data_IF_471676147479
#
_entry.id   IF_471676147479
#
_cell.length_a   1.000
_cell.length_b   1.000
_cell.length_c   1.000
_cell.angle_alpha   90.00
_cell.angle_beta   90.00
_cell.angle_gamma   90.00
#
_symmetry.space_group_name_H-M   'P 1'
#
loop_
_entity.id
_entity.type
_entity.pdbx_description
1 polymer ?
#
# COMPACT_ATOMS: atom_id res chain seq x y z
N UNK A 1 -16.01 32.12 -37.27
CA UNK A 1 -17.34 31.19 -37.87
C UNK A 1 -16.76 30.19 -38.21
N UNK A 2 -17.14 29.10 -37.39
CA UNK A 2 -17.53 27.27 -37.85
C UNK A 2 -18.84 27.04 -36.77
N UNK A 3 -19.62 27.16 -37.75
CA UNK A 3 -21.07 27.07 -37.00
C UNK A 3 -21.63 26.03 -36.39
N UNK A 4 -22.04 26.06 -35.55
CA UNK A 4 -23.19 25.25 -34.23
C UNK A 4 -24.75 24.99 -34.93
N UNK A 5 -24.74 23.56 -35.41
CA UNK A 5 -26.15 23.00 -35.93
C UNK A 5 -27.10 22.98 -34.55
N UNK A 6 -28.78 23.34 -34.28
CA UNK A 6 -29.40 23.30 -33.19
C UNK A 6 -29.86 22.14 -32.80
N UNK A 7 -29.57 21.83 -31.25
CA UNK A 7 -30.66 21.19 -30.27
C UNK A 7 -31.96 20.64 -31.13
N UNK A 8 -31.99 19.83 -30.94
CA UNK A 8 -33.81 18.97 -31.05
C UNK A 8 -33.48 17.94 -29.55
N UNK A 9 -34.45 18.44 -28.61
CA UNK A 9 -34.47 18.35 -27.44
C UNK A 9 -35.48 16.87 -27.96
N UNK A 10 -35.20 15.55 -27.61
CA UNK A 10 -37.21 14.34 -27.59
C UNK A 10 -37.06 14.45 -25.88
N UNK A 11 -38.76 14.54 -25.70
CA UNK A 11 -39.07 14.35 -24.45
C UNK A 11 -39.30 12.69 -23.71
N UNK A 12 -39.44 12.02 -22.69
CA UNK A 12 -38.75 10.89 -22.31
C UNK A 12 -40.15 10.16 -22.85
N UNK A 13 -39.42 9.11 -23.92
CA UNK A 13 -40.48 8.14 -23.89
C UNK A 13 -39.80 7.26 -23.10
N UNK A 14 -40.57 6.08 -22.55
CA UNK A 14 -40.42 4.99 -21.29
C UNK A 14 -39.20 3.93 -22.01
N UNK A 15 -38.42 3.92 -20.95
CA UNK A 15 -37.47 3.13 -20.95
C UNK A 15 -37.64 1.65 -20.71
N UNK A 16 -38.27 0.89 -21.98
CA UNK A 16 -37.80 -0.36 -21.90
C UNK A 16 -36.42 -0.89 -21.65
N UNK A 17 -36.21 -1.66 -20.75
CA UNK A 17 -35.07 -2.88 -21.06
C UNK A 17 -34.82 -3.32 -22.60
N UNK A 18 -34.25 -2.53 -23.05
CA UNK A 18 -33.11 -3.52 -23.97
C UNK A 18 -32.38 -4.48 -23.23
N UNK A 19 -32.45 -5.56 -23.43
CA UNK A 19 -31.37 -6.59 -22.69
C UNK A 19 -30.77 -6.68 -23.70
N UNK A 20 -29.54 -6.50 -24.21
CA UNK A 20 -28.56 -6.42 -24.59
C UNK A 20 -27.97 -8.24 -24.81
N UNK A 21 -28.28 -8.05 -26.26
CA UNK A 21 -28.52 -9.93 -26.20
C UNK A 21 -27.07 -10.26 -26.71
N UNK A 22 -26.57 -10.51 -25.78
CA UNK A 22 -24.96 -11.32 -25.62
C UNK A 22 -24.88 -12.04 -26.96
N UNK A 23 -23.98 -12.12 -27.63
CA UNK A 23 -23.54 -13.26 -28.73
C UNK A 23 -22.84 -14.22 -27.80
N UNK A 24 -23.59 -15.32 -28.14
CA UNK A 24 -22.90 -16.49 -27.35
C UNK A 24 -22.00 -17.22 -28.10
N UNK A 25 -20.61 -16.70 -28.04
CA UNK A 25 -19.43 -17.39 -28.51
C UNK A 25 -19.56 -18.50 -27.55
N UNK A 26 -19.53 -19.37 -28.71
CA UNK A 26 -18.94 -21.26 -28.22
C UNK A 26 -18.28 -20.90 -27.20
N UNK A 27 -18.48 -21.88 -25.99
CA UNK A 27 -17.27 -21.95 -24.97
C UNK A 27 -15.96 -22.74 -24.58
N UNK A 28 -16.15 -23.52 -26.22
CA UNK A 28 -14.88 -23.50 -26.83
C UNK A 28 -13.88 -22.97 -27.58
N UNK A 29 -14.41 -21.49 -28.04
CA UNK A 29 -13.29 -20.60 -28.32
C UNK A 29 -12.38 -19.99 -27.67
N UNK A 30 -13.01 -19.92 -26.67
CA UNK A 30 -12.05 -19.24 -25.55
C UNK A 30 -10.82 -20.31 -25.14
N UNK A 31 -11.10 -21.59 -25.43
CA UNK A 31 -10.35 -22.94 -25.05
C UNK A 31 -9.23 -23.11 -26.17
N UNK A 32 -9.93 -22.48 -26.92
CA UNK A 32 -8.95 -22.67 -29.01
C UNK A 32 -8.16 -21.61 -28.88
N UNK A 33 -8.71 -20.16 -28.49
CA UNK A 33 -7.93 -19.35 -28.43
C UNK A 33 -6.83 -19.06 -27.21
N UNK A 34 -7.06 -19.82 -26.42
CA UNK A 34 -6.15 -20.12 -25.26
C UNK A 34 -5.16 -20.83 -25.77
N UNK A 35 -5.05 -21.85 -26.55
CA UNK A 35 -4.23 -23.09 -27.05
C UNK A 35 -4.28 -22.39 -28.02
N UNK A 36 -4.17 -21.30 -28.69
CA UNK A 36 -3.58 -20.58 -29.76
C UNK A 36 -2.35 -19.79 -29.40
N UNK A 37 -3.10 -19.27 -28.24
CA UNK A 37 -1.82 -18.04 -27.36
C UNK A 37 -0.76 -18.91 -26.70
N UNK A 38 -1.10 -19.97 -25.98
CA UNK A 38 0.37 -20.97 -26.34
C UNK A 38 0.97 -21.31 -26.90
N UNK A 39 -0.18 -21.74 -28.04
CA UNK A 39 1.43 -22.30 -29.40
C UNK A 39 2.14 -20.92 -29.78
N UNK A 40 1.48 -19.82 -29.98
CA UNK A 40 2.65 -18.82 -30.23
C UNK A 40 3.48 -18.00 -29.07
N UNK A 41 3.21 -18.63 -28.19
CA UNK A 41 4.40 -18.65 -27.07
C UNK A 41 6.02 -18.68 -27.34
N UNK A 42 7.07 -17.85 -27.08
CA UNK A 42 8.72 -18.72 -27.72
C UNK A 42 8.25 -19.99 -26.67
N UNK A 43 9.57 -21.00 -27.23
CA UNK A 43 9.61 -21.96 -26.07
C UNK A 43 10.11 -22.07 -24.69
N UNK A 44 11.10 -20.95 -24.74
CA UNK A 44 11.61 -20.50 -23.42
C UNK A 44 11.08 -19.80 -22.78
N UNK A 45 10.07 -18.84 -22.87
CA UNK A 45 8.36 -18.58 -22.12
C UNK A 45 7.62 -19.78 -21.33
N UNK A 46 7.13 -20.79 -22.62
CA UNK A 46 6.33 -21.94 -22.39
C UNK A 46 7.26 -22.54 -21.78
N UNK A 47 8.20 -23.10 -21.20
CA UNK A 47 9.09 -24.22 -19.97
C UNK A 47 9.02 -23.20 -18.71
N UNK A 48 8.97 -21.77 -18.84
CA UNK A 48 8.85 -21.16 -17.89
C UNK A 48 7.41 -20.42 -17.45
N UNK A 49 7.01 -21.13 -17.83
CA UNK A 49 5.17 -21.41 -17.57
C UNK A 49 4.39 -22.15 -16.52
N UNK A 50 3.38 -22.03 -15.76
CA UNK A 50 2.61 -22.98 -15.76
C UNK A 50 0.45 -22.62 -15.67
N UNK A 51 0.55 -23.59 -16.77
CA UNK A 51 -0.78 -23.75 -17.07
C UNK A 51 -1.86 -23.86 -15.38
N UNK A 52 -2.56 -23.12 -15.34
CA UNK A 52 -3.59 -22.99 -13.70
C UNK A 52 -5.24 -23.38 -14.45
N UNK A 53 -5.33 -24.36 -14.13
CA UNK A 53 -6.81 -24.56 -14.29
C UNK A 53 -7.89 -24.32 -13.51
N UNK A 54 -8.84 -23.41 -13.11
CA UNK A 54 -10.00 -23.60 -12.25
C UNK A 54 -11.05 -23.80 -13.05
N UNK A 55 -11.22 -25.05 -11.78
CA UNK A 55 -12.59 -25.21 -12.06
C UNK A 55 -13.83 -24.66 -11.08
N UNK A 56 -14.64 -25.00 -11.81
CA UNK A 56 -16.22 -24.35 -10.80
C UNK A 56 -17.30 -24.27 -11.73
N UNK A 57 -18.81 -25.65 -11.11
CA UNK A 57 -19.73 -25.44 -11.53
C UNK A 57 -20.30 -24.41 -12.35
N UNK A 58 -20.27 -22.83 -11.95
CA UNK A 58 -20.81 -22.06 -12.75
C UNK A 58 -19.44 -21.84 -13.75
N UNK A 59 -19.52 -22.12 -15.22
CA UNK A 59 -19.00 -22.00 -16.16
C UNK A 59 -18.30 -20.42 -16.32
N UNK A 60 -18.90 -19.95 -16.08
CA UNK A 60 -18.31 -18.29 -15.91
C UNK A 60 -17.20 -18.13 -14.71
N UNK A 61 -17.27 -19.09 -14.28
CA UNK A 61 -15.88 -19.32 -13.01
C UNK A 61 -14.91 -19.79 -13.40
N UNK A 62 -15.05 -20.93 -13.92
CA UNK A 62 -14.17 -21.82 -15.01
C UNK A 62 -13.45 -21.12 -15.56
N UNK A 63 -11.73 -21.18 -15.59
CA UNK A 63 -11.05 -20.64 -16.24
C UNK A 63 -9.44 -20.92 -16.19
N UNK A 64 -8.92 -20.76 -17.68
CA UNK A 64 -7.56 -21.23 -18.02
C UNK A 64 -6.60 -19.93 -17.74
N UNK A 65 -5.81 -20.23 -17.11
CA UNK A 65 -4.39 -18.93 -16.80
C UNK A 65 -3.40 -19.80 -17.01
N UNK A 66 -1.98 -19.12 -17.87
CA UNK A 66 -0.92 -18.97 -18.35
C UNK A 66 -0.01 -18.01 -17.00
N UNK A 67 0.74 -18.90 -16.41
CA UNK A 67 1.18 -17.91 -15.09
C UNK A 67 2.96 -18.14 -15.83
N UNK A 68 3.22 -16.89 -16.20
CA UNK A 68 4.92 -17.33 -16.01
C UNK A 68 5.54 -16.79 -14.70
N UNK A 69 6.42 -17.92 -14.61
CA UNK A 69 6.88 -18.06 -13.27
C UNK A 69 8.44 -17.35 -13.34
N UNK A 70 9.35 -16.97 -13.98
CA UNK A 70 10.14 -16.31 -14.92
C UNK A 70 10.10 -15.43 -15.85
N UNK A 71 10.50 -14.61 -15.60
CA UNK A 71 10.48 -13.35 -16.64
C UNK A 71 11.83 -13.26 -17.60
N UNK A 72 12.87 -13.62 -17.22
CA UNK A 72 14.32 -13.90 -17.68
C UNK A 72 14.30 -13.46 -19.17
N UNK A 73 13.78 -14.76 -19.71
CA UNK A 73 13.66 -14.49 -20.91
C UNK A 73 13.10 -12.95 -21.83
N UNK A 74 12.29 -12.41 -21.35
CA UNK A 74 11.90 -11.54 -21.91
C UNK A 74 12.78 -10.82 -21.84
N UNK A 75 13.51 -10.37 -20.93
CA UNK A 75 14.28 -9.64 -20.47
C UNK A 75 16.07 -10.00 -20.62
N UNK A 76 16.02 -10.80 -21.10
CA UNK A 76 17.64 -11.03 -22.20
C UNK A 76 17.46 -10.31 -23.76
N UNK A 77 16.68 -10.00 -24.11
CA UNK A 77 16.45 -9.31 -25.01
C UNK A 77 16.34 -7.93 -24.88
N UNK A 78 16.10 -7.31 -24.00
CA UNK A 78 16.15 -6.16 -23.66
C UNK A 78 17.55 -6.14 -23.54
N UNK A 79 18.39 -6.78 -22.26
CA UNK A 79 19.82 -6.93 -22.24
C UNK A 79 20.65 -6.56 -23.05
N UNK A 80 20.65 -7.68 -23.94
CA UNK A 80 21.42 -8.15 -25.40
C UNK A 80 21.27 -6.63 -26.25
N UNK A 81 20.18 -6.34 -26.61
CA UNK A 81 20.30 -5.41 -27.50
C UNK A 81 20.28 -4.13 -26.97
N UNK A 82 20.10 -3.19 -26.13
CA UNK A 82 20.27 -2.14 -26.04
C UNK A 82 21.47 -2.04 -25.59
N UNK A 83 22.31 -0.96 -25.69
CA UNK A 83 23.49 -0.54 -25.18
C UNK A 83 24.07 -0.25 -23.71
N UNK A 84 22.93 0.18 -22.78
CA UNK A 84 22.59 0.63 -21.35
C UNK A 84 21.32 0.16 -21.12
N UNK A 85 20.98 -0.43 -19.73
CA UNK A 85 19.82 -0.51 -19.30
C UNK A 85 20.08 0.36 -17.69
N UNK A 86 19.05 1.23 -17.74
CA UNK A 86 18.77 1.93 -16.63
C UNK A 86 17.47 1.71 -15.63
N UNK A 87 17.75 1.59 -14.83
CA UNK A 87 16.47 0.99 -13.82
C UNK A 87 16.42 2.36 -12.61
N UNK A 88 15.39 2.60 -12.79
CA UNK A 88 14.88 3.72 -11.60
C UNK A 88 13.63 3.88 -11.21
N UNK A 89 13.76 3.95 -10.02
CA UNK A 89 12.42 4.18 -8.89
C UNK A 89 12.28 4.56 -7.34
N UNK A 90 11.54 5.12 -7.19
CA UNK A 90 11.25 5.39 -5.71
C UNK A 90 10.92 4.79 -4.91
N UNK A 91 10.81 3.46 -5.38
CA UNK A 91 10.11 2.10 -4.32
C UNK A 91 10.84 0.93 -4.72
N UNK A 92 12.02 0.93 -5.41
CA UNK A 92 12.15 -0.40 -6.07
C UNK A 92 12.45 -1.27 -4.72
N UNK A 93 13.09 -1.15 -3.53
CA UNK A 93 13.18 -1.81 -2.90
C UNK A 93 11.96 -2.54 -1.93
N UNK A 94 12.59 -4.50 -1.45
CA UNK A 94 13.39 -4.62 -1.46
C UNK A 94 14.04 -5.37 -2.85
N UNK A 95 15.15 -4.83 -3.55
CA UNK A 95 15.80 -4.89 -4.66
C UNK A 95 16.58 -6.19 -4.93
N UNK A 96 16.20 -7.04 -4.09
CA UNK A 96 17.02 -8.87 -3.94
C UNK A 96 15.91 -9.32 -5.20
N UNK A 97 14.56 -9.46 -5.29
CA UNK A 97 14.05 -9.97 -6.89
C UNK A 97 14.00 -9.24 -7.66
N UNK A 98 14.77 -7.94 -8.30
CA UNK A 98 15.52 -7.47 -8.90
C UNK A 98 16.41 -8.04 -9.29
N UNK A 99 17.62 -8.11 -8.42
CA UNK A 99 19.10 -8.58 -8.40
C UNK A 99 18.84 -10.54 -8.83
N UNK A 100 18.12 -11.30 -8.11
CA UNK A 100 18.01 -12.88 -8.56
C UNK A 100 17.33 -12.50 -10.18
N UNK A 101 16.15 -11.71 -10.38
CA UNK A 101 15.91 -12.24 -11.80
C UNK A 101 16.28 -11.90 -13.06
N UNK A 102 16.98 -10.15 -12.80
CA UNK A 102 17.40 -9.54 -14.21
C UNK A 102 19.02 -9.66 -13.97
N UNK A 103 20.14 -9.70 -12.67
CA UNK A 103 20.88 -9.76 -13.02
C UNK A 103 21.34 -11.47 -12.37
N UNK A 104 21.14 -11.59 -12.08
CA UNK A 104 21.77 -13.38 -11.71
C UNK A 104 21.33 -13.92 -12.27
N UNK A 105 19.86 -14.18 -13.12
CA UNK A 105 19.37 -15.29 -13.77
C UNK A 105 19.76 -14.82 -15.40
N UNK A 106 19.42 -13.84 -15.60
CA UNK A 106 19.73 -12.86 -16.58
C UNK A 106 21.14 -12.71 -17.03
N UNK A 107 21.62 -11.97 -16.69
CA UNK A 107 23.24 -11.57 -16.67
C UNK A 107 24.32 -12.54 -16.72
N UNK A 108 23.91 -13.48 -15.79
CA UNK A 108 24.83 -14.67 -15.45
C UNK A 108 25.40 -15.41 -16.73
N UNK A 109 23.72 -15.72 -17.34
CA UNK A 109 23.83 -16.92 -18.28
C UNK A 109 23.96 -15.91 -19.82
N UNK A 110 23.79 -14.68 -19.95
CA UNK A 110 24.29 -14.00 -21.12
C UNK A 110 25.53 -13.40 -20.87
N UNK A 111 25.65 -12.97 -20.30
CA UNK A 111 26.98 -12.24 -20.10
C UNK A 111 27.77 -11.97 -18.47
N UNK A 112 28.37 -12.99 -18.28
CA UNK A 112 29.15 -12.81 -16.96
C UNK A 112 30.34 -11.82 -16.23
N UNK A 113 30.31 -11.40 -17.41
CA UNK A 113 31.85 -10.14 -17.01
C UNK A 113 30.68 -8.89 -17.33
N UNK A 114 29.44 -8.42 -17.73
CA UNK A 114 28.68 -7.74 -17.35
C UNK A 114 28.07 -7.62 -16.31
N UNK A 115 27.74 -8.90 -15.34
CA UNK A 115 26.97 -8.88 -14.03
C UNK A 115 28.26 -7.89 -12.94
N UNK A 116 29.46 -8.01 -13.04
CA UNK A 116 30.49 -7.07 -12.36
C UNK A 116 30.33 -5.29 -12.23
N UNK A 117 29.69 -5.37 -13.55
CA UNK A 117 29.43 -4.11 -14.04
C UNK A 117 27.85 -3.11 -13.72
N UNK A 118 27.38 -4.12 -12.81
CA UNK A 118 25.38 -4.01 -12.41
C UNK A 118 26.07 -2.83 -11.26
N UNK A 119 25.43 -1.40 -11.81
CA UNK A 119 25.96 -0.55 -10.47
C UNK A 119 24.68 -0.21 -9.66
N UNK A 120 24.85 -0.32 -8.19
CA UNK A 120 23.26 0.09 -7.70
C UNK A 120 23.65 1.12 -6.82
N UNK A 121 23.17 2.60 -7.31
CA UNK A 121 23.08 3.78 -6.63
C UNK A 121 21.55 3.97 -6.08
N UNK A 122 21.63 4.41 -5.07
CA UNK A 122 20.46 5.09 -4.11
C UNK A 122 20.97 6.16 -3.61
N UNK A 123 20.10 7.20 -3.86
CA UNK A 123 19.96 8.44 -3.07
C UNK A 123 19.67 8.87 -1.80
N UNK A 124 19.86 9.50 -0.91
CA UNK A 124 19.14 9.82 0.52
C UNK A 124 17.77 10.34 0.16
N UNK A 125 17.55 10.28 1.53
CA UNK A 125 16.11 11.17 1.33
C UNK A 125 15.92 12.46 0.89
N UNK A 126 14.67 12.84 0.51
CA UNK A 126 15.05 14.45 -0.34
C UNK A 126 14.84 15.93 0.92
N UNK A 127 13.80 14.85 1.92
CA UNK A 127 13.67 15.89 3.46
C UNK A 127 15.11 15.81 4.13
N UNK A 128 15.22 16.19 4.99
CA UNK A 128 15.80 16.38 5.99
C UNK A 128 15.44 15.51 7.23
N UNK A 129 15.92 14.76 8.14
CA UNK A 129 15.23 13.85 9.01
C UNK A 129 14.36 14.69 10.24
N UNK A 130 14.04 15.84 9.88
CA UNK A 130 13.19 16.66 11.15
C UNK A 130 12.13 16.86 10.29
N UNK A 131 11.72 16.33 9.52
CA UNK A 131 10.20 16.80 8.55
C UNK A 131 10.07 15.67 7.56
N UNK A 132 10.77 14.25 8.59
CA UNK A 132 9.98 12.91 8.64
C UNK A 132 10.04 12.28 9.89
N UNK A 133 8.89 11.79 9.97
CA UNK A 133 8.99 11.10 11.54
C UNK A 133 8.25 9.62 11.14
N UNK A 134 8.99 8.56 11.59
CA UNK A 134 8.38 7.00 11.10
C UNK A 134 8.48 6.04 12.52
N UNK A 135 7.32 6.10 12.63
CA UNK A 135 7.20 5.01 14.01
C UNK A 135 6.41 3.86 13.71
N UNK A 136 7.06 2.30 14.60
CA UNK A 136 6.06 1.21 14.33
C UNK A 136 5.47 1.74 15.73
N UNK A 137 4.20 1.30 15.88
CA UNK A 137 3.50 1.20 16.92
C UNK A 137 2.78 -0.12 17.09
N UNK A 138 3.39 -0.90 18.31
CA UNK A 138 3.42 -2.32 18.04
C UNK A 138 2.30 -2.33 19.33
N UNK A 139 2.10 -1.92 20.09
CA UNK A 139 0.58 -1.51 21.08
C UNK A 139 -0.11 -0.32 21.04
N UNK A 140 -1.51 -0.38 21.24
CA UNK A 140 -2.38 0.92 21.66
C UNK A 140 -2.32 1.23 22.97
N UNK A 141 -3.21 2.50 23.11
CA UNK A 141 -2.89 3.35 24.50
C UNK A 141 -2.98 2.39 25.32
N UNK A 142 -3.94 1.47 25.58
CA UNK A 142 -3.88 0.68 26.92
C UNK A 142 -2.88 -0.28 26.77
N UNK A 143 -2.13 -0.37 26.26
CA UNK A 143 -0.67 -1.38 26.10
C UNK A 143 -1.22 -2.63 25.09
N UNK A 144 -2.41 -2.93 24.83
CA UNK A 144 -2.71 -3.79 23.99
C UNK A 144 -2.13 -3.90 22.87
N UNK A 145 -1.72 -5.08 22.15
CA UNK A 145 -0.97 -5.75 21.08
C UNK A 145 -1.76 -5.32 19.50
N UNK A 146 -1.24 -4.74 18.59
CA UNK A 146 -1.66 -4.60 17.60
C UNK A 146 -1.09 -5.60 16.77
N UNK A 147 -2.00 -6.68 16.09
CA UNK A 147 -1.73 -7.96 15.31
C UNK A 147 -2.72 -7.92 14.59
N UNK A 148 -2.66 -7.36 13.16
CA UNK A 148 -4.24 -7.30 12.46
C UNK A 148 -3.85 -8.79 11.77
N UNK A 149 -3.97 -9.79 12.33
CA UNK A 149 -3.90 -11.29 11.19
C UNK A 149 -5.34 -11.64 10.90
N UNK A 150 -5.65 -12.60 9.90
CA UNK A 150 -7.09 -12.91 9.78
C UNK A 150 -7.46 -13.41 10.76
N UNK A 151 -6.75 -13.90 11.96
CA UNK A 151 -7.27 -14.71 13.34
C UNK A 151 -7.69 -13.67 13.99
N UNK A 152 -6.98 -12.12 14.17
CA UNK A 152 -7.03 -11.53 15.31
C UNK A 152 -8.29 -10.11 14.75
N UNK A 153 -8.30 -10.13 13.17
CA UNK A 153 -8.99 -9.01 12.98
C UNK A 153 -10.34 -8.52 13.42
N UNK A 154 -10.78 -9.59 13.83
CA UNK A 154 -11.97 -9.37 14.64
C UNK A 154 -12.33 -8.76 16.01
N UNK A 155 -11.01 -9.44 16.69
CA UNK A 155 -10.63 -8.08 18.21
C UNK A 155 -11.25 -6.93 17.99
N UNK A 156 -12.72 -7.10 19.26
CA UNK A 156 -13.10 -5.97 19.20
C UNK A 156 -12.09 -4.48 19.89
N UNK A 157 -11.73 -5.67 21.11
CA UNK A 157 -10.51 -4.63 21.81
C UNK A 157 -9.31 -3.99 21.14
N UNK A 158 -8.93 -4.38 20.08
CA UNK A 158 -7.77 -4.37 19.34
C UNK A 158 -8.17 -2.87 18.60
N UNK A 159 -9.31 -3.07 17.84
CA UNK A 159 -10.36 -2.16 17.18
C UNK A 159 -10.76 -1.01 17.83
N UNK A 160 -10.73 -1.17 19.21
CA UNK A 160 -10.92 0.14 20.31
C UNK A 160 -9.69 0.66 20.30
N UNK A 161 -8.10 0.05 20.18
CA UNK A 161 -7.49 0.85 20.44
C UNK A 161 -6.80 1.62 19.09
N UNK A 162 -7.52 0.56 17.76
CA UNK A 162 -7.03 1.75 17.42
C UNK A 162 -7.46 2.73 16.64
N UNK A 163 -9.46 2.46 17.09
CA UNK A 163 -10.15 4.15 17.50
C UNK A 163 -9.22 5.17 18.43
N UNK A 164 -9.01 4.44 19.25
CA UNK A 164 -8.41 5.72 19.98
C UNK A 164 -7.14 5.94 19.52
N UNK A 165 -6.33 5.55 18.91
CA UNK A 165 -5.22 6.07 17.93
C UNK A 165 -6.09 7.36 17.14
N UNK A 166 -6.56 6.46 16.20
CA UNK A 166 -7.13 7.64 15.16
C UNK A 166 -7.65 9.06 15.49
N UNK A 167 -8.24 8.55 16.86
CA UNK A 167 -9.31 9.87 17.57
C UNK A 167 -7.97 10.51 17.67
N UNK A 168 -6.91 10.70 18.30
CA UNK A 168 -5.99 11.07 19.11
C UNK A 168 -5.06 12.29 18.00
N UNK A 169 -5.29 10.93 16.40
CA UNK A 169 -4.15 11.39 15.47
C UNK A 169 -4.83 12.38 14.99
N UNK A 170 -6.15 12.26 14.67
CA UNK A 170 -7.23 13.29 14.00
C UNK A 170 -7.28 15.02 14.76
N UNK A 171 -7.00 14.78 16.32
CA UNK A 171 -6.71 16.15 17.29
C UNK A 171 -5.42 16.64 16.65
N UNK A 172 -4.31 15.84 16.40
CA UNK A 172 -2.93 16.32 16.79
C UNK A 172 -2.49 16.80 15.46
N UNK A 173 -2.83 16.44 13.98
CA UNK A 173 -2.71 16.74 12.89
C UNK A 173 -3.24 17.66 12.42
N UNK A 174 -2.59 18.51 11.94
CA UNK A 174 -3.37 19.48 10.89
C UNK A 174 -3.57 18.86 8.94
N UNK A 175 -4.15 19.02 8.56
CA UNK A 175 -4.77 19.14 7.33
C UNK A 175 -5.01 17.21 7.03
N UNK A 176 -4.65 16.52 6.29
CA UNK A 176 -5.00 15.54 5.88
C UNK A 176 -4.41 14.32 6.37
N UNK A 177 -4.97 13.22 6.94
CA UNK A 177 -4.14 12.03 7.38
C UNK A 177 -5.10 11.03 6.74
N UNK A 178 -4.12 10.00 5.91
CA UNK A 178 -4.56 8.81 5.29
C UNK A 178 -4.26 7.35 5.86
N UNK A 179 -5.54 6.85 6.15
CA UNK A 179 -4.86 5.45 7.12
C UNK A 179 -5.19 4.32 5.60
N UNK A 180 -3.94 4.10 5.40
CA UNK A 180 -3.78 2.43 4.97
C UNK A 180 -4.15 1.38 5.63
N UNK A 181 -5.13 0.45 4.84
CA UNK A 181 -5.58 -0.93 5.48
C UNK A 181 -5.05 -1.89 4.55
N UNK A 182 -4.84 -2.79 5.49
CA UNK A 182 -4.13 -4.17 4.12
C UNK A 182 -5.34 -5.09 3.16
N UNK A 183 -6.43 -4.44 3.49
CA UNK A 183 -7.73 -5.01 2.81
C UNK A 183 -9.05 -4.43 2.42
N UNK A 184 -9.71 -4.40 1.94
CA UNK A 184 -11.43 -4.08 1.64
C UNK A 184 -12.04 -4.52 2.99
N UNK A 185 -11.88 -5.66 3.03
CA UNK A 185 -12.54 -6.29 4.51
C UNK A 185 -11.97 -5.80 5.61
N UNK A 186 -10.67 -5.00 5.63
CA UNK A 186 -10.10 -5.02 6.73
C UNK A 186 -10.76 -3.60 6.77
N UNK A 187 -10.66 -2.77 6.00
CA UNK A 187 -11.51 -1.18 6.02
C UNK A 187 -12.43 -1.22 6.37
N UNK A 188 -13.67 -1.99 5.94
CA UNK A 188 -14.85 -2.20 6.12
C UNK A 188 -15.27 -2.54 7.36
N UNK A 189 -14.32 -3.84 8.11
CA UNK A 189 -14.32 -4.02 9.97
C UNK A 189 -14.72 -2.89 10.51
N UNK A 190 -13.15 -2.69 10.68
CA UNK A 190 -12.38 -0.95 11.00
C UNK A 190 -13.49 -0.11 11.01
N UNK A 191 -14.11 0.53 9.62
CA UNK A 191 -14.85 1.47 9.54
C UNK A 191 -16.13 0.91 10.36
N UNK A 192 -17.29 0.16 10.40
CA UNK A 192 -17.86 -0.38 10.74
C UNK A 192 -17.94 -0.26 12.63
N UNK A 193 -16.93 -0.80 12.84
CA UNK A 193 -16.57 -0.82 14.12
C UNK A 193 -16.30 0.62 14.91
N UNK A 194 -15.82 1.65 13.94
CA UNK A 194 -16.15 3.03 14.45
C UNK A 194 -17.33 3.61 14.69
N UNK A 195 -17.92 3.64 13.63
CA UNK A 195 -19.25 3.56 14.03
C UNK A 195 -19.83 3.87 14.95
N UNK A 196 -20.02 1.85 14.85
CA UNK A 196 -20.90 1.50 16.21
C UNK A 196 -20.38 1.70 17.46
N UNK A 197 -18.86 2.21 17.70
CA UNK A 197 -18.28 2.39 19.15
C UNK A 197 -18.84 3.48 19.54
N UNK A 198 -18.92 4.87 18.48
CA UNK A 198 -19.54 6.26 18.34
C UNK A 198 -18.31 6.88 17.98
N UNK A 199 -16.79 6.30 18.29
CA UNK A 199 -15.26 6.69 17.55
C UNK A 199 -15.27 7.72 16.31
N UNK A 200 -16.25 7.47 15.32
CA UNK A 200 -16.17 7.66 14.04
C UNK A 200 -16.59 9.29 14.13
N UNK A 201 -18.09 9.35 15.18
CA UNK A 201 -18.38 10.26 14.96
C UNK A 201 -17.75 11.61 15.67
N UNK A 202 -17.05 11.47 16.89
CA UNK A 202 -15.99 11.58 17.57
C UNK A 202 -14.66 12.20 16.82
N UNK A 203 -14.30 11.27 16.04
CA UNK A 203 -13.24 11.67 14.81
C UNK A 203 -13.86 12.78 13.94
N UNK A 204 -15.48 12.68 13.59
CA UNK A 204 -15.77 13.44 12.46
C UNK A 204 -16.15 15.09 13.34
N UNK A 205 -16.16 14.92 14.28
CA UNK A 205 -15.79 16.60 15.28
C UNK A 205 -14.58 17.24 14.69
N UNK A 206 -13.61 16.48 14.44
CA UNK A 206 -12.23 17.19 14.32
C UNK A 206 -12.02 16.85 12.64
N UNK A 207 -12.04 16.22 12.14
CA UNK A 207 -11.48 15.72 10.73
C UNK A 207 -13.12 15.12 9.96
N UNK A 208 -13.00 15.67 8.79
CA UNK A 208 -14.43 15.03 7.86
C UNK A 208 -13.13 13.69 7.04
N UNK A 209 -14.27 12.42 7.49
CA UNK A 209 -13.76 11.62 7.33
C UNK A 209 -14.27 10.56 5.98
N UNK A 210 -13.80 10.09 4.65
CA UNK A 210 -13.82 9.65 3.39
C UNK A 210 -13.44 8.45 3.43
N UNK A 211 -14.19 7.69 2.83
CA UNK A 211 -13.43 6.22 2.47
C UNK A 211 -13.19 5.97 0.71
N UNK A 212 -12.34 5.29 0.88
CA UNK A 212 -12.04 4.59 -0.71
C UNK A 212 -13.22 3.99 -1.59
N UNK A 213 -13.82 4.62 -3.25
CA UNK A 213 -14.79 4.16 -3.39
C UNK A 213 -14.81 2.82 -4.23
N UNK A 214 -15.66 1.89 -3.97
CA UNK A 214 -15.75 0.63 -4.87
C UNK A 214 -15.59 0.57 -6.46
N UNK A 215 -16.73 2.04 -7.08
CA UNK A 215 -16.29 2.00 -8.59
C UNK A 215 -15.20 2.72 -8.74
N UNK A 216 -14.49 3.13 -9.60
CA UNK A 216 -13.29 3.78 -9.92
C UNK A 216 -13.80 4.95 -10.48
N UNK A 217 -15.55 5.37 -11.11
CA UNK A 217 -15.17 5.87 -11.57
C UNK A 217 -16.06 7.70 -10.26
N UNK A 218 -15.77 6.98 -9.49
CA UNK A 218 -15.98 7.86 -8.02
C UNK A 218 -14.61 8.27 -7.76
N UNK A 219 -13.32 7.78 -8.02
CA UNK A 219 -11.86 8.10 -7.03
C UNK A 219 -12.44 9.82 -7.12
N UNK A 220 -11.60 10.47 -8.57
CA UNK A 220 -11.50 11.79 -8.67
C UNK A 220 -12.79 12.64 -7.86
N UNK A 221 -14.24 12.09 -7.43
CA UNK A 221 -14.86 13.18 -7.31
C UNK A 221 -14.64 13.05 -5.41
N UNK A 222 -14.01 11.82 -4.64
CA UNK A 222 -13.76 11.73 -3.52
C UNK A 222 -12.44 12.44 -2.87
N UNK A 223 -11.56 12.25 -4.05
CA UNK A 223 -10.45 13.24 -4.20
C UNK A 223 -10.66 14.68 -3.89
N UNK A 224 -11.44 15.03 -4.65
CA UNK A 224 -11.54 16.45 -5.18
C UNK A 224 -11.97 16.98 -3.70
N UNK A 225 -12.96 16.39 -2.99
CA UNK A 225 -14.00 16.41 -1.51
C UNK A 225 -12.75 16.42 -1.03
N UNK A 226 -12.24 15.38 -0.71
CA UNK A 226 -11.27 15.28 0.32
C UNK A 226 -10.04 16.35 0.43
N UNK A 227 -9.17 16.99 -0.84
CA UNK A 227 -8.52 17.61 -1.15
C UNK A 227 -9.06 19.30 -0.74
N UNK A 228 -10.56 19.43 -1.31
CA UNK A 228 -11.27 20.65 -0.54
C UNK A 228 -11.47 20.77 0.99
N UNK A 229 -11.51 19.19 2.04
CA UNK A 229 -11.85 19.51 2.99
C UNK A 229 -10.02 19.44 3.33
N UNK A 230 -9.74 18.95 3.42
CA UNK A 230 -7.91 19.05 3.87
C UNK A 230 -7.23 20.51 3.85
N UNK A 231 -7.76 21.34 3.20
CA UNK A 231 -7.66 23.04 2.90
C UNK A 231 -8.50 23.68 4.12
N UNK A 232 -9.51 22.94 5.04
CA UNK A 232 -10.16 24.05 5.67
C UNK A 232 -9.48 23.73 7.31
N UNK A 233 -9.94 24.63 8.31
CA UNK A 233 -9.30 24.47 9.17
C UNK A 233 -9.10 22.89 10.14
N UNK A 234 -10.32 22.46 9.88
CA UNK A 234 -10.56 20.94 10.29
C UNK A 234 -9.67 19.90 9.63
N UNK A 235 -9.84 19.98 8.29
CA UNK A 235 -8.87 19.03 7.78
C UNK A 235 -9.41 17.79 7.54
N UNK A 236 -9.19 16.52 7.14
CA UNK A 236 -9.80 15.34 6.64
C UNK A 236 -8.84 14.31 6.94
N UNK A 237 -10.02 13.11 7.31
CA UNK A 237 -9.16 11.87 7.34
C UNK A 237 -9.73 10.90 5.86
N UNK A 238 -9.11 9.80 5.59
CA UNK A 238 -8.91 9.17 4.09
C UNK A 238 -8.58 7.81 3.92
N UNK A 239 -9.83 6.91 4.66
CA UNK A 239 -9.53 5.64 4.37
C UNK A 239 -9.24 4.96 3.12
N UNK A 240 -8.00 4.17 3.30
CA UNK A 240 -7.46 3.93 1.49
C UNK A 240 -7.37 1.94 1.86
N UNK A 241 -7.29 1.68 0.48
CA UNK A 241 -6.21 0.01 0.45
C UNK A 241 -5.44 0.32 0.29
N UNK A 242 -4.47 -0.88 0.80
CA UNK A 242 -2.87 -0.63 0.00
C UNK A 242 -3.26 -1.74 -1.45
N UNK A 243 -2.80 -1.48 -2.07
CA UNK A 243 -2.78 -1.99 -3.42
C UNK A 243 -4.26 -1.77 -4.29
N UNK A 244 -5.01 -1.09 -3.47
CA UNK A 244 -6.54 -0.49 -4.04
C UNK A 244 -6.45 0.42 -4.82
N UNK A 245 -7.83 0.82 -5.54
CA UNK A 245 -7.65 2.14 -6.55
C UNK A 245 -6.69 3.72 -6.47
N UNK A 246 -6.97 3.46 -5.00
CA UNK A 246 -6.88 5.60 -4.53
C UNK A 246 -5.02 5.09 -3.92
N UNK A 247 -4.39 3.74 -3.76
CA UNK A 247 -2.90 3.82 -3.40
C UNK A 247 -2.45 3.32 -4.72
N UNK A 248 -2.67 3.73 -5.90
CA UNK A 248 -1.83 3.64 -7.60
C UNK A 248 -1.80 4.44 -7.86
N UNK A 249 -0.88 5.52 -8.03
CA UNK A 249 -1.05 6.86 -8.86
C UNK A 249 -0.81 7.61 -8.04
N UNK A 250 -1.69 8.56 -6.82
CA UNK A 250 -2.36 9.37 -6.64
C UNK A 250 -1.09 9.40 -5.52
N UNK A 251 -0.32 10.95 -4.85
CA UNK A 251 0.43 11.77 -4.37
C UNK A 251 -0.85 12.52 -3.35
N UNK A 252 -0.01 12.46 -2.45
CA UNK A 252 -0.45 12.97 -1.07
C UNK A 252 0.79 13.93 -0.15
N UNK A 253 0.99 14.83 -1.53
CA UNK A 253 1.63 16.03 -1.23
C UNK A 253 1.06 17.23 -0.42
N UNK A 254 2.45 17.67 0.60
CA UNK A 254 1.48 19.21 1.67
C UNK A 254 0.66 18.17 2.61
N UNK A 255 -0.56 19.19 2.39
CA UNK A 255 -1.44 19.62 3.52
C UNK A 255 -2.17 18.37 2.97
N UNK A 256 -2.29 17.44 1.73
CA UNK A 256 -2.93 16.14 1.62
C UNK A 256 -2.59 14.73 2.24
N UNK A 257 -1.32 15.10 2.95
CA UNK A 257 -0.66 13.85 3.55
C UNK A 257 0.32 13.87 4.91
N UNK A 258 -0.32 15.36 5.98
CA UNK A 258 1.19 15.36 6.99
C UNK A 258 0.63 13.97 7.81
N UNK A 259 -0.16 13.22 7.87
CA UNK A 259 -0.05 12.13 8.36
C UNK A 259 -0.46 10.43 7.40
N UNK A 260 0.55 9.55 7.32
CA UNK A 260 0.20 8.21 6.88
C UNK A 260 0.09 7.41 7.85
N UNK A 261 -1.01 6.07 8.06
CA UNK A 261 -1.19 5.37 9.11
C UNK A 261 -1.20 4.02 8.41
N UNK A 262 -0.09 3.48 8.39
CA UNK A 262 -0.57 1.96 7.63
C UNK A 262 -1.24 1.21 8.61
N UNK A 263 -2.21 -0.06 8.58
CA UNK A 263 -3.28 -0.38 9.59
C UNK A 263 -2.70 -1.82 8.93
N UNK A 264 -2.13 -2.97 10.09
CA UNK A 264 -1.52 -4.18 9.44
C UNK A 264 -0.73 -3.97 8.67
N UNK A 265 -0.49 -5.28 7.97
CA UNK A 265 -0.06 -5.93 6.77
C UNK A 265 -0.24 -6.50 5.36
N UNK A 266 -0.01 -5.86 4.69
CA UNK A 266 -0.71 -6.59 2.94
C UNK A 266 -0.09 -7.89 2.93
N UNK A 267 -0.09 -8.68 4.03
CA UNK A 267 0.26 -9.73 2.87
C UNK A 267 -0.77 -10.58 1.60
N UNK A 268 -0.15 -10.94 0.50
CA UNK A 268 -0.84 -11.77 -0.49
C UNK A 268 -1.47 -13.12 0.26
N UNK A 269 -2.95 -13.35 -0.11
CA UNK A 269 -3.09 -14.87 -0.27
C UNK A 269 -2.33 -16.11 0.26
N UNK A 270 -1.43 -16.82 0.91
CA UNK A 270 -1.13 -17.61 0.50
C UNK A 270 -1.83 -18.85 0.14
N UNK A 271 -2.86 -18.91 -0.07
CA UNK A 271 -3.67 -20.15 -0.54
C UNK A 271 -3.93 -19.47 -2.02
N UNK A 272 -3.66 -18.58 -2.48
CA UNK A 272 -3.26 -18.23 -4.37
C UNK A 272 -2.79 -19.53 -4.16
N UNK A 273 -3.20 -20.22 -6.08
CA UNK A 273 -2.55 -21.23 -6.26
C UNK A 273 -1.44 -20.38 -7.47
N UNK A 274 -1.69 -19.41 -7.83
CA UNK A 274 -0.55 -18.67 -8.77
C UNK A 274 0.64 -18.87 -7.91
N UNK A 275 0.90 -18.12 -6.35
CA UNK A 275 1.31 -17.86 -5.50
C UNK A 275 2.43 -18.70 -5.23
N UNK A 276 1.31 -19.74 -4.41
CA UNK A 276 1.92 -21.18 -4.23
C UNK A 276 3.38 -21.56 -5.51
N UNK A 277 2.93 -21.61 -6.73
CA UNK A 277 3.69 -22.18 -7.87
C UNK A 277 4.72 -21.21 -8.23
N UNK A 278 4.59 -20.44 -8.03
CA UNK A 278 5.44 -19.24 -7.85
C UNK A 278 6.73 -19.12 -6.72
N UNK A 279 6.10 -19.69 -5.75
CA UNK A 279 7.14 -19.48 -4.39
C UNK A 279 7.67 -21.11 -4.51
N UNK A 280 7.27 -21.98 -5.22
CA UNK A 280 7.67 -23.35 -5.49
C UNK A 280 8.71 -23.38 -6.66
N UNK A 281 8.25 -22.88 -7.66
CA UNK A 281 9.05 -22.03 -8.94
C UNK A 281 10.79 -21.17 -8.08
N UNK A 282 10.47 -20.41 -6.89
CA UNK A 282 12.04 -20.16 -6.48
C UNK A 282 12.63 -20.99 -5.48
N UNK A 283 11.70 -22.03 -5.08
CA UNK A 283 12.43 -22.77 -3.61
C UNK A 283 13.30 -23.85 -4.90
N UNK A 284 13.14 -24.24 -5.85
CA UNK A 284 13.68 -25.18 -6.70
C UNK A 284 14.83 -24.50 -7.29
N UNK A 285 15.17 -23.18 -7.29
CA UNK A 285 16.37 -22.33 -7.61
C UNK A 285 17.86 -23.09 -6.77
N UNK A 286 18.39 -23.50 -7.64
CA UNK A 286 19.81 -24.53 -6.67
C UNK A 286 20.80 -22.94 -6.59
N UNK A 287 20.65 -21.65 -7.81
CA UNK A 287 21.52 -20.52 -7.37
C UNK A 287 21.86 -20.14 -6.18
N UNK A 288 23.12 -19.94 -5.80
CA UNK A 288 23.86 -19.71 -4.55
C UNK A 288 23.42 -18.25 -4.05
N UNK A 289 22.62 -17.80 -3.28
CA UNK A 289 21.60 -16.43 -2.73
C UNK A 289 20.32 -16.68 -3.59
N UNK A 290 19.91 -17.44 -4.77
CA UNK A 290 18.64 -17.34 -4.83
C UNK A 290 17.75 -16.32 -3.80
N UNK A 291 16.39 -15.74 -4.30
CA UNK A 291 15.31 -15.61 -3.70
C UNK A 291 14.68 -16.72 -3.92
N UNK A 292 14.22 -16.42 -2.20
CA UNK A 292 13.40 -17.52 -1.78
C UNK A 292 11.87 -17.33 -1.50
N UNK A 293 11.22 -18.70 -1.75
CA UNK A 293 9.37 -18.38 -1.91
C UNK A 293 8.93 -17.69 -0.53
N UNK A 294 9.66 -18.11 0.20
CA UNK A 294 9.35 -17.05 1.67
C UNK A 294 9.54 -15.67 1.41
N UNK A 295 10.57 -15.55 1.07
CA UNK A 295 11.04 -13.60 0.76
C UNK A 295 10.83 -13.05 0.19
N UNK A 296 10.24 -13.95 -1.15
CA UNK A 296 9.14 -13.04 -1.99
C UNK A 296 7.93 -12.66 -1.44
N UNK A 297 7.49 -13.48 -0.61
CA UNK A 297 6.25 -13.59 -0.05
C UNK A 297 6.42 -12.29 0.99
N UNK A 298 7.06 -12.31 1.42
CA UNK A 298 7.58 -10.75 2.69
C UNK A 298 7.97 -9.45 1.46
N UNK A 299 8.61 -9.86 0.45
CA UNK A 299 9.05 -8.76 -0.45
C UNK A 299 7.66 -7.90 -1.26
N UNK A 300 6.78 -8.82 -0.81
CA UNK A 300 5.18 -8.47 -1.99
C UNK A 300 4.96 -7.38 -0.54
N UNK A 301 4.67 -7.75 0.38
CA UNK A 301 4.16 -7.57 1.30
C UNK A 301 4.57 -5.83 1.60
N UNK A 302 6.12 -5.79 1.70
CA UNK A 302 6.78 -4.99 1.91
C UNK A 302 6.54 -3.73 0.78
N UNK A 303 6.67 -4.47 -0.11
CA UNK A 303 6.41 -3.77 -1.50
C UNK A 303 5.57 -2.74 -1.48
N UNK A 304 4.13 -3.27 -1.22
CA UNK A 304 3.20 -2.35 -0.99
C UNK A 304 2.82 -1.67 0.12
N UNK A 305 3.60 -1.65 1.15
CA UNK A 305 3.63 -0.96 2.53
C UNK A 305 4.47 0.14 2.30
N UNK A 306 5.68 0.00 1.20
CA UNK A 306 6.86 1.17 0.44
C UNK A 306 5.91 2.15 0.03
N UNK A 307 4.93 1.12 -1.31
CA UNK A 307 3.75 2.15 -1.94
C UNK A 307 3.09 2.84 -1.56
N UNK A 308 2.88 2.65 -0.56
CA UNK A 308 1.52 3.34 0.35
C UNK A 308 2.39 4.29 1.09
N UNK A 309 3.28 4.55 2.00
CA UNK A 309 4.39 5.53 2.49
C UNK A 309 4.56 6.30 1.69
N UNK A 310 5.18 6.02 0.77
CA UNK A 310 6.02 6.25 -0.43
C UNK A 310 5.75 7.90 -1.05
N UNK A 311 4.15 7.80 -0.71
CA UNK A 311 2.89 8.88 -1.43
C UNK A 311 3.03 10.27 -0.46
N UNK A 312 3.75 10.16 0.79
CA UNK A 312 3.47 11.47 1.90
C UNK A 312 4.47 12.38 1.37
N UNK A 313 5.74 12.37 0.95
CA UNK A 313 6.76 13.20 0.97
C UNK A 313 6.95 13.42 -0.41
N UNK A 314 7.11 14.58 -1.35
CA UNK A 314 7.07 14.75 -2.81
C UNK A 314 8.21 15.71 -2.97
N UNK A 315 8.18 16.85 -1.81
CA UNK A 315 9.83 17.76 -2.18
C UNK A 315 11.01 17.60 -1.23
N UNK A 316 11.76 18.80 -1.19
CA UNK A 316 12.51 19.21 0.11
C UNK A 316 11.66 19.82 0.94
N UNK A 317 11.21 20.42 0.73
CA UNK A 317 10.63 21.26 1.49
C UNK A 317 9.18 20.61 2.32
N UNK A 318 8.82 19.42 2.03
CA UNK A 318 7.46 18.58 2.52
C UNK A 318 7.70 18.08 4.04
N UNK A 319 6.65 17.79 4.87
CA UNK A 319 7.02 17.09 5.58
C UNK A 319 5.74 16.51 6.41
N UNK A 320 6.14 15.15 6.70
CA UNK A 320 5.30 13.89 6.99
C UNK A 320 5.45 13.02 7.98
N UNK A 321 4.64 12.46 8.69
CA UNK A 321 4.50 11.64 9.27
C UNK A 321 4.02 10.78 9.41
N UNK A 322 4.91 9.40 9.71
CA UNK A 322 4.36 7.74 9.14
C UNK A 322 4.12 6.98 10.28
N UNK A 323 2.84 6.41 11.05
CA UNK A 323 2.57 5.17 11.80
C UNK A 323 2.48 4.05 11.26
N UNK A 324 3.16 2.82 11.92
CA UNK A 324 2.75 1.90 10.78
C UNK A 324 2.34 1.12 12.05
N UNK A 325 1.14 0.36 11.90
CA UNK A 325 0.81 0.05 13.31
C UNK A 325 0.15 -1.23 12.85
N UNK A 326 1.70 -2.61 13.08
CA UNK A 326 1.69 -4.09 13.08
C UNK A 326 2.56 -4.45 14.10
N UNK A 327 2.48 -5.32 15.61
CA UNK A 327 3.67 -5.65 16.00
C UNK A 327 4.91 -6.46 15.06
N UNK A 328 4.24 -7.21 13.86
CA UNK A 328 4.63 -8.04 13.12
C UNK A 328 6.33 -7.06 12.62
N UNK A 329 5.78 -6.08 12.16
CA UNK A 329 6.96 -5.46 11.37
C UNK A 329 8.12 -5.17 12.22
N UNK A 330 8.53 -4.98 13.38
CA UNK A 330 9.59 -5.19 14.05
C UNK A 330 10.12 -6.51 13.80
N UNK A 331 9.61 -7.53 13.46
CA UNK A 331 10.60 -8.48 12.81
C UNK A 331 10.66 -8.79 11.63
N UNK A 332 10.13 -7.93 10.71
CA UNK A 332 10.39 -7.61 9.45
C UNK A 332 11.65 -6.81 9.25
N UNK A 333 11.85 -5.99 10.29
CA UNK A 333 12.69 -5.18 10.16
C UNK A 333 15.06 -5.61 10.15
N UNK A 334 14.31 -6.48 10.93
CA UNK A 334 15.43 -7.45 11.23
C UNK A 334 15.89 -7.96 9.59
N UNK A 335 15.05 -8.43 8.78
CA UNK A 335 15.63 -9.12 7.12
C UNK A 335 15.87 -7.60 6.33
N UNK A 336 17.25 -8.24 6.35
CA UNK A 336 18.46 -6.57 5.54
C UNK A 336 17.48 -6.80 3.63
N UNK A 337 16.76 -5.20 3.62
CA UNK A 337 16.15 -5.19 2.73
C UNK A 337 14.95 -4.61 2.78
N UNK A 338 13.56 -4.53 4.07
CA UNK A 338 12.93 -3.68 4.53
C UNK A 338 13.95 -1.97 4.17
N UNK A 339 12.92 -1.37 3.79
CA UNK A 339 13.41 0.25 3.31
C UNK A 339 13.59 0.89 4.65
N UNK A 340 13.13 0.39 5.18
CA UNK A 340 12.78 1.36 6.61
C UNK A 340 14.80 0.79 7.55
N UNK A 341 15.45 0.37 6.90
CA UNK A 341 16.27 0.24 7.40
C UNK A 341 17.43 0.79 6.47
N UNK A 342 17.50 1.14 5.48
CA UNK A 342 18.44 1.39 4.59
C UNK A 342 18.10 2.67 3.62
N UNK A 343 16.91 3.41 3.12
CA UNK A 343 16.56 4.51 3.30
C UNK A 343 16.44 5.20 3.96
N UNK A 344 17.46 6.54 4.16
CA UNK A 344 17.92 7.52 5.50
C UNK A 344 17.04 7.94 5.91
N UNK A 345 15.62 7.54 6.44
CA UNK A 345 14.38 7.41 7.17
C UNK A 345 15.32 6.89 8.58
N UNK A 346 15.41 8.03 9.36
CA UNK A 346 15.71 7.33 10.45
C UNK A 346 14.18 7.53 11.29
N UNK A 347 14.11 6.02 11.32
CA UNK A 347 13.10 5.47 12.12
C UNK A 347 13.91 6.20 13.18
N UNK A 348 13.13 6.39 14.53
CA UNK A 348 14.00 6.42 15.77
C UNK A 348 13.52 5.47 16.33
N UNK A 349 13.78 4.78 15.92
CA UNK A 349 14.28 3.39 16.57
C UNK A 349 14.58 3.17 18.18
N UNK A 350 13.87 3.58 19.25
CA UNK A 350 14.28 3.56 20.16
C UNK A 350 13.81 2.04 19.98
N UNK A 351 14.57 1.16 20.42
CA UNK A 351 14.88 -0.28 20.50
C UNK A 351 13.53 -0.77 21.65
N UNK A 352 13.52 0.69 22.57
CA UNK A 352 11.86 -0.04 23.31
C UNK A 352 11.00 0.05 22.64
N UNK A 353 9.48 -0.87 22.87
CA UNK A 353 8.04 -0.48 22.31
C UNK A 353 7.83 0.78 23.18
N UNK A 354 8.03 1.56 22.22
CA UNK A 354 7.58 3.64 22.89
C UNK A 354 6.04 3.29 22.96
N UNK A 355 5.35 3.77 24.44
CA UNK A 355 4.27 4.16 25.11
C UNK A 355 3.36 4.98 23.82
N UNK A 356 1.93 4.56 23.92
CA UNK A 356 1.43 6.19 22.88
C UNK A 356 1.79 7.39 23.41
N UNK A 357 1.61 7.43 24.43
CA UNK A 357 2.10 9.12 24.91
C UNK A 357 3.21 9.80 24.51
N UNK A 358 4.35 8.85 24.24
CA UNK A 358 5.66 9.42 23.78
C UNK A 358 5.60 9.77 22.29
N UNK A 359 4.93 8.20 21.50
CA UNK A 359 4.59 8.59 20.13
C UNK A 359 4.01 10.08 19.99
N UNK A 360 2.91 10.60 21.03
CA UNK A 360 2.09 11.55 20.37
C UNK A 360 3.15 13.02 20.97
N UNK A 361 4.10 12.81 21.91
CA UNK A 361 5.07 13.72 21.95
C UNK A 361 5.62 14.23 20.50
N UNK A 362 6.46 13.17 20.43
CA UNK A 362 7.16 12.98 19.00
C UNK A 362 6.60 13.68 17.68
N UNK A 363 5.43 12.90 17.63
CA UNK A 363 4.47 13.36 16.46
C UNK A 363 4.33 15.31 16.77
N UNK A 364 3.90 15.86 17.89
CA UNK A 364 4.04 16.93 18.56
C UNK A 364 5.00 18.24 18.15
N UNK A 365 5.97 17.07 18.36
CA UNK A 365 7.39 17.98 17.91
C UNK A 365 7.69 18.30 16.56
N UNK A 366 7.69 17.06 16.26
CA UNK A 366 8.40 17.00 14.71
C UNK A 366 6.80 18.18 13.93
N UNK A 367 5.75 18.36 14.24
CA UNK A 367 4.98 19.37 13.52
C UNK A 367 5.53 20.45 13.75
N UNK A 368 5.90 20.60 15.03
CA UNK A 368 6.28 22.12 15.28
C UNK A 368 7.07 22.46 15.04
N UNK A 369 8.76 21.87 14.74
CA UNK A 369 9.62 21.82 14.09
C UNK A 369 9.77 21.81 12.49
N UNK A 370 8.18 21.62 11.93
CA UNK A 370 8.24 21.16 10.44
C UNK A 370 8.02 22.60 10.01
N UNK A 371 6.73 22.98 10.70
CA UNK A 371 5.91 23.82 10.31
C UNK A 371 5.72 25.34 11.19
N UNK A 372 6.65 26.24 10.96
CA UNK A 372 6.51 27.52 11.62
C UNK A 372 4.97 28.24 12.32
N UNK A 373 3.96 28.00 11.21
CA UNK A 373 2.73 28.68 11.89
C UNK A 373 2.06 27.27 12.70
N UNK A 374 2.35 26.40 12.51
CA UNK A 374 1.42 24.64 13.57
C UNK A 374 1.66 25.29 15.18
N UNK A 375 0.76 26.31 15.66
CA UNK A 375 0.00 26.50 16.82
C UNK A 375 -0.66 25.63 17.67
N UNK A 376 0.21 24.66 18.23
CA UNK A 376 -0.98 23.75 19.45
C UNK A 376 -1.42 24.62 20.36
N UNK A 377 -3.30 24.46 20.34
CA UNK A 377 -4.07 24.78 21.40
C UNK A 377 -3.55 23.99 22.74
N UNK A 378 -2.93 24.76 23.69
CA UNK A 378 -2.43 23.64 24.59
C UNK A 378 -3.45 22.53 25.47
N UNK A 379 -4.88 22.78 24.79
CA UNK A 379 -5.46 21.44 25.31
C UNK A 379 -5.10 20.07 24.29
N UNK A 380 -3.97 20.10 23.40
CA UNK A 380 -3.99 19.16 22.27
C UNK A 380 -2.90 18.08 22.30
N UNK A 381 -2.29 18.62 23.46
CA UNK A 381 -1.08 17.56 24.04
C UNK A 381 -1.45 16.79 25.70
N UNK A 382 -1.56 15.69 25.46
CA UNK A 382 -1.95 14.84 26.26
C UNK A 382 -1.07 15.20 27.69
N UNK A 383 -1.70 15.74 28.76
CA UNK A 383 -0.71 16.50 29.79
C UNK A 383 0.11 15.48 30.54
N UNK A 384 1.25 15.04 30.18
CA UNK A 384 1.67 13.88 30.87
C UNK A 384 2.30 14.49 32.05
N UNK A 385 1.54 14.08 33.28
CA UNK A 385 2.02 14.22 34.70
C UNK A 385 2.97 13.12 34.64
N UNK A 386 4.38 13.98 35.13
CA UNK A 386 5.32 13.03 35.94
C UNK A 386 5.02 12.45 37.13
N UNK A 387 4.62 11.25 37.10
CA UNK A 387 4.17 10.74 37.96
C UNK A 387 2.63 10.39 38.25
N UNK A 388 2.45 8.58 37.97
CA UNK A 388 1.67 7.95 38.53
C UNK A 388 0.35 7.66 37.04
N UNK A 389 -0.06 6.84 36.80
CA UNK A 389 -0.35 6.07 35.42
C UNK A 389 -2.23 6.75 35.57
N UNK A 390 -2.40 6.83 34.24
CA UNK A 390 -3.83 6.86 33.55
C UNK A 390 -4.18 8.24 33.07
N UNK A 391 -4.33 8.48 31.79
CA UNK A 391 -4.99 9.72 31.35
C UNK A 391 -5.65 8.73 30.28
N UNK A 392 -6.95 8.51 30.50
CA UNK A 392 -8.60 8.48 29.83
C UNK A 392 -8.66 9.66 29.38
N UNK A 393 -9.07 10.24 28.33
CA UNK A 393 -10.13 11.33 28.11
C UNK A 393 -11.45 10.56 28.53
N UNK A 394 -11.90 11.18 29.50
CA UNK A 394 -13.62 11.28 29.79
C UNK A 394 -14.04 12.50 29.79
N UNK A 395 -14.59 12.74 28.79
CA UNK A 395 -15.71 13.18 28.19
C UNK A 395 -16.19 13.21 26.99
#
# INVERSE_FOLDING_TARGET
EYLVPPALNPKPEEAQETVKKEVRSSPLIFVVEFLRSLATLDEALLEKSKVIVSRNINLSKACFRCLLLDPTPLFEEVVRDARSVILAGGTMQPIEEFKDHLFDRCLRKCSPEEYDRVQIFSCGHVVPPTQLFACILTKGPTGREFQFTFANRQDMNMLNELGAVLKNMSVMVPGGIVVFLASYDMENRVFTHLEKSGALKLIETKKKVFREPKDASNVEKILTEFDRRVRLTTGAMLFCVMGGKMSEGINFSDDLGRCVIVVGLPYPNKQSVELQEKMKYLDHSDLPGSLKGSQLYHNLCMKAVNQSIGRAIRHRDDYAQILLLDSRIRVLQFFEGCVLVKTSWKLRSSASSKTFDVLCIEVTETLNNSDPNFTNSEDSIPKVSKGLGFLAWLD
#
